data_IF_218087281674
#
_entry.id   IF_218087281674
#
_cell.length_a   1.000
_cell.length_b   1.000
_cell.length_c   1.000
_cell.angle_alpha   90.00
_cell.angle_beta   90.00
_cell.angle_gamma   90.00
#
_symmetry.space_group_name_H-M   'P 1'
#
loop_
_entity.id
_entity.type
_entity.pdbx_description
1 polymer ?
#
# COMPACT_ATOMS: atom_id res chain seq x y z
N UNK A 1 9.48 -10.35 15.50
CA UNK A 1 9.97 -8.40 15.46
C UNK A 1 9.06 -7.93 15.63
N UNK A 2 8.09 -7.65 14.82
CA UNK A 2 6.86 -6.56 15.28
C UNK A 2 6.16 -6.93 17.00
N UNK A 3 5.83 -7.99 17.20
CA UNK A 3 4.95 -8.34 18.11
C UNK A 3 6.05 -8.19 19.42
N UNK A 4 7.46 -8.90 18.81
CA UNK A 4 8.51 -8.40 20.23
C UNK A 4 8.71 -6.83 20.32
N UNK A 5 8.37 -5.95 19.29
CA UNK A 5 8.68 -4.65 19.67
C UNK A 5 7.19 -4.43 20.64
N UNK A 6 5.89 -4.80 20.29
CA UNK A 6 4.69 -4.43 20.76
C UNK A 6 5.13 -5.02 22.54
N UNK A 7 5.56 -6.39 22.49
CA UNK A 7 5.65 -6.67 23.52
C UNK A 7 6.61 -5.75 25.05
N UNK A 8 7.51 -5.61 24.40
CA UNK A 8 9.18 -4.61 24.74
C UNK A 8 8.37 -3.38 24.74
N UNK A 9 7.34 -2.67 24.38
CA UNK A 9 7.10 -1.43 24.45
C UNK A 9 7.48 -0.75 23.64
N UNK A 10 8.27 -0.74 22.43
CA UNK A 10 9.11 0.08 21.59
C UNK A 10 8.26 0.99 21.06
N UNK A 11 8.78 2.28 20.97
CA UNK A 11 7.84 3.14 20.55
C UNK A 11 7.97 3.23 19.00
N UNK A 12 6.29 2.98 18.53
CA UNK A 12 6.51 2.90 16.59
C UNK A 12 4.89 3.58 16.62
N UNK A 13 4.90 3.81 15.08
CA UNK A 13 3.16 4.63 14.96
C UNK A 13 2.93 4.01 13.77
N UNK A 14 3.63 2.75 12.82
CA UNK A 14 3.41 2.28 11.99
C UNK A 14 4.61 1.20 11.54
N UNK A 15 4.34 0.58 10.13
CA UNK A 15 5.09 -0.71 9.99
C UNK A 15 5.46 -0.66 8.42
N UNK A 16 6.62 -0.57 7.32
CA UNK A 16 6.61 -0.82 6.39
C UNK A 16 7.37 -2.08 6.05
N UNK A 17 7.16 -1.97 5.00
CA UNK A 17 8.10 -3.43 4.24
C UNK A 17 7.79 -3.56 3.05
N UNK A 18 8.56 -4.58 2.22
CA UNK A 18 8.70 -5.04 0.86
C UNK A 18 7.82 -6.81 0.84
N UNK A 19 7.67 -6.81 -0.39
CA UNK A 19 6.86 -7.54 -1.40
C UNK A 19 6.91 -9.07 -0.40
N UNK A 20 7.94 -9.54 -0.02
CA UNK A 20 8.26 -10.73 1.15
C UNK A 20 7.40 -10.46 2.15
N UNK A 21 7.34 -9.97 3.10
CA UNK A 21 6.12 -9.01 3.96
C UNK A 21 4.68 -9.04 3.67
N UNK A 22 4.70 -7.96 2.70
CA UNK A 22 3.46 -7.76 2.17
C UNK A 22 2.35 -8.34 1.41
N UNK A 23 3.42 -9.35 0.90
CA UNK A 23 2.21 -10.59 -0.09
C UNK A 23 1.80 -11.75 1.04
N UNK A 24 2.00 -12.01 2.44
CA UNK A 24 1.69 -12.29 3.62
C UNK A 24 0.02 -12.15 3.84
N UNK A 25 -0.97 -12.61 3.37
CA UNK A 25 -2.18 -12.35 4.34
C UNK A 25 -2.60 -12.22 5.38
N UNK A 26 -1.99 -13.13 6.49
CA UNK A 26 -1.81 -13.38 7.64
C UNK A 26 -1.46 -12.30 8.84
N UNK A 27 0.08 -11.75 8.18
CA UNK A 27 0.57 -10.35 8.73
C UNK A 27 -0.47 -9.00 8.36
N UNK A 28 -0.58 -9.12 7.14
CA UNK A 28 -1.90 -7.89 6.78
C UNK A 28 -3.10 -7.84 7.61
N UNK A 29 -3.34 -9.21 8.04
CA UNK A 29 -4.92 -8.71 8.74
C UNK A 29 -4.08 -8.84 10.57
N UNK A 30 -3.55 -9.31 10.67
CA UNK A 30 -2.71 -9.18 11.94
C UNK A 30 -2.59 -7.83 12.78
N UNK A 31 -1.59 -7.50 11.00
CA UNK A 31 -1.51 -5.84 11.46
C UNK A 31 -2.82 -5.02 11.83
N UNK A 32 -3.81 -5.29 11.55
CA UNK A 32 -5.17 -4.59 11.14
C UNK A 32 -5.65 -4.91 12.34
N UNK A 33 -6.07 -6.56 13.05
CA UNK A 33 -5.89 -6.52 14.10
C UNK A 33 -5.71 -6.19 15.34
N UNK A 34 -4.58 -5.27 15.27
CA UNK A 34 -3.45 -5.09 16.27
C UNK A 34 -3.63 -3.28 16.25
N UNK A 35 -4.87 -2.74 15.55
CA UNK A 35 -4.74 -1.67 14.92
C UNK A 35 -3.69 -0.85 14.45
N UNK A 36 -2.54 -1.24 14.11
CA UNK A 36 -1.27 -0.93 13.82
C UNK A 36 -1.46 -0.25 12.04
N UNK A 37 -1.32 0.89 12.00
CA UNK A 37 -1.13 1.23 10.33
C UNK A 37 0.45 1.06 9.80
N UNK A 38 0.31 0.59 8.14
CA UNK A 38 0.85 0.13 7.47
C UNK A 38 1.28 0.29 6.45
N UNK A 39 2.16 0.36 5.40
CA UNK A 39 2.26 0.72 3.99
C UNK A 39 3.27 -0.62 3.54
N UNK A 40 2.58 -1.72 3.11
CA UNK A 40 3.54 -3.15 2.54
C UNK A 40 3.25 -3.16 0.98
N UNK A 41 4.40 -3.34 0.58
CA UNK A 41 4.57 -3.35 -1.02
C UNK A 41 3.75 -4.92 -1.10
N UNK A 42 2.76 -4.94 -2.34
CA UNK A 42 2.60 -6.73 -3.07
C UNK A 42 2.97 -6.65 -4.07
N UNK A 43 2.50 -8.25 -4.47
CA UNK A 43 3.13 -8.69 -5.83
C UNK A 43 1.83 -7.38 -7.10
N UNK A 44 2.39 -7.55 -8.18
CA UNK A 44 1.69 -6.78 -8.93
C UNK A 44 0.28 -7.86 -9.59
N UNK A 45 0.33 -8.89 -8.88
CA UNK A 45 -0.91 -9.33 -8.95
C UNK A 45 -1.88 -9.94 -7.96
N UNK A 46 -1.38 -9.10 -6.52
CA UNK A 46 -2.40 -9.38 -5.28
C UNK A 46 -3.96 -9.25 -5.95
N UNK A 47 -4.29 -10.14 -5.08
CA UNK A 47 -6.06 -9.70 -5.22
C UNK A 47 -6.68 -8.79 -4.13
N UNK A 48 -7.24 -7.76 -4.69
CA UNK A 48 -7.41 -6.33 -4.02
C UNK A 48 -8.31 -6.59 -4.15
N UNK A 49 -9.98 -6.18 -3.01
CA UNK A 49 -11.31 -5.22 -3.18
C UNK A 49 -11.11 -4.10 -3.81
N UNK A 50 -12.00 -3.98 -4.80
CA UNK A 50 -12.09 -2.52 -5.19
C UNK A 50 -13.51 -1.97 -5.55
N UNK A 51 -13.70 -2.67 -6.74
CA UNK A 51 -15.26 -2.27 -7.19
C UNK A 51 -15.87 -3.42 -6.56
N UNK A 52 -17.21 -2.85 -5.79
CA UNK A 52 -17.68 -4.34 -5.52
C UNK A 52 -17.46 -5.40 -4.57
N UNK A 53 -18.03 -6.32 -5.03
CA UNK A 53 -17.77 -8.18 -4.31
C UNK A 53 -17.02 -8.65 -5.48
N UNK A 54 -15.95 -7.80 -5.91
CA UNK A 54 -15.11 -8.52 -6.93
C UNK A 54 -13.56 -8.00 -6.49
N UNK A 55 -12.90 -9.31 -6.45
CA UNK A 55 -11.09 -9.20 -6.70
C UNK A 55 -10.94 -8.46 -7.61
N UNK A 56 -9.71 -7.63 -7.62
CA UNK A 56 -8.98 -6.90 -8.84
C UNK A 56 -7.67 -7.63 -9.15
N UNK A 57 -6.60 -7.77 -9.73
CA UNK A 57 -5.17 -7.54 -9.28
C UNK A 57 -4.84 -6.61 -9.45
N UNK A 58 -3.76 -6.06 -8.24
CA UNK A 58 -3.16 -4.31 -8.20
C UNK A 58 -2.90 -3.99 -9.37
N UNK A 59 -2.29 -4.75 -10.37
CA UNK A 59 -1.76 -4.08 -11.76
C UNK A 59 -3.51 -3.44 -12.47
N UNK A 60 -3.91 -4.21 -12.62
CA UNK A 60 -5.61 -4.01 -12.95
C UNK A 60 -5.87 -2.91 -12.65
N UNK A 61 -6.16 -2.59 -11.00
CA UNK A 61 -6.48 -1.64 -10.84
C UNK A 61 -5.49 -0.45 -11.19
N UNK A 62 -4.46 -0.18 -11.22
CA UNK A 62 -3.39 0.60 -11.47
C UNK A 62 -4.03 1.42 -12.88
N UNK A 63 -3.79 0.34 -13.91
CA UNK A 63 -4.39 0.87 -15.25
C UNK A 63 -5.78 1.44 -15.15
N UNK A 64 -6.68 1.21 -14.03
CA UNK A 64 -8.16 2.12 -13.94
C UNK A 64 -7.66 3.72 -13.28
N UNK A 65 -6.77 3.91 -13.23
CA UNK A 65 -6.16 5.40 -12.74
C UNK A 65 -6.37 6.34 -13.54
N UNK A 66 -7.02 7.27 -13.49
CA UNK A 66 -7.24 8.53 -14.61
C UNK A 66 -5.46 9.26 -15.00
N UNK A 67 -5.18 10.10 -15.66
CA UNK A 67 -4.04 10.41 -16.05
C UNK A 67 -4.00 11.81 -14.44
N UNK A 68 -5.15 12.53 -14.45
CA UNK A 68 -4.94 13.41 -13.87
C UNK A 68 -5.00 13.42 -12.39
N UNK A 69 -5.15 11.39 -11.63
CA UNK A 69 -4.98 11.67 -10.43
C UNK A 69 -3.69 10.88 -10.09
N UNK A 70 -3.26 11.08 -11.41
CA UNK A 70 -1.19 10.77 -10.74
C UNK A 70 -0.79 12.37 -10.16
N UNK A 71 0.11 12.40 -9.40
CA UNK A 71 0.59 13.33 -8.73
C UNK A 71 2.30 13.13 -8.66
N UNK A 72 3.40 14.00 -9.00
CA UNK A 72 4.68 14.05 -9.28
C UNK A 72 5.25 14.43 -7.61
N UNK A 73 5.33 13.50 -7.07
CA UNK A 73 6.29 13.39 -5.89
C UNK A 73 7.16 12.74 -6.05
N UNK A 74 8.32 13.34 -4.56
CA UNK A 74 9.58 12.95 -4.44
C UNK A 74 9.40 11.71 -3.64
N UNK A 75 10.18 10.67 -4.34
CA UNK A 75 10.67 9.33 -2.83
C UNK A 75 11.80 9.23 -2.23
N UNK A 76 11.78 10.75 -2.13
CA UNK A 76 13.18 11.52 -1.04
C UNK A 76 14.41 11.41 -1.92
N UNK A 77 15.53 12.10 -0.99
CA UNK A 77 16.79 12.81 -2.01
C UNK A 77 17.36 11.63 -2.17
N UNK A 78 17.83 11.65 -3.94
CA UNK A 78 18.97 10.96 -4.37
C UNK A 78 20.54 11.08 -4.77
N UNK A 79 21.17 10.66 -5.16
CA UNK A 79 22.69 11.15 -5.27
C UNK A 79 22.77 12.75 -6.74
N UNK A 80 21.82 12.33 -7.37
CA UNK A 80 21.77 13.43 -8.41
C UNK A 80 20.34 14.11 -8.42
N UNK A 81 20.16 14.37 -7.38
CA UNK A 81 18.74 14.96 -7.24
C UNK A 81 17.41 14.07 -6.51
N UNK A 82 16.39 15.01 -6.14
CA UNK A 82 15.51 14.04 -5.33
C UNK A 82 14.80 12.83 -6.70
N UNK A 83 14.00 11.74 -5.83
CA UNK A 83 13.78 10.78 -7.07
C UNK A 83 12.19 11.28 -6.88
N UNK A 84 11.89 11.64 -8.06
CA UNK A 84 10.60 11.81 -8.71
C UNK A 84 9.90 10.98 -9.24
N UNK A 85 8.49 10.41 -8.73
CA UNK A 85 7.87 9.85 -9.51
C UNK A 85 6.58 10.24 -9.57
N UNK A 86 5.49 9.73 -10.19
CA UNK A 86 4.10 10.00 -10.67
C UNK A 86 3.72 9.01 -9.36
N UNK A 87 2.28 9.31 -8.51
CA UNK A 87 2.04 8.67 -7.55
C UNK A 87 0.72 8.74 -7.24
N UNK A 88 -0.22 7.32 -7.37
CA UNK A 88 -1.60 7.62 -6.93
C UNK A 88 -1.73 7.06 -5.63
N UNK A 89 -3.36 7.54 -4.98
CA UNK A 89 -3.89 6.62 -4.19
C UNK A 89 -5.12 6.21 -4.26
N UNK A 90 -5.68 5.08 -4.34
CA UNK A 90 -6.68 4.39 -4.64
C UNK A 90 -7.64 3.96 -3.33
N UNK A 91 -8.51 4.25 -3.09
CA UNK A 91 -9.18 3.68 -1.66
C UNK A 91 -10.01 2.02 -2.11
N UNK A 92 -9.18 1.19 -1.30
CA UNK A 92 -9.70 -0.48 -1.77
C UNK A 92 -10.47 -0.32 -0.63
N UNK A 93 -12.05 -1.36 -1.45
CA UNK A 93 -12.78 -1.92 0.03
C UNK A 93 -12.53 -2.94 0.92
N UNK A 94 -13.12 -2.87 1.72
CA UNK A 94 -12.85 -4.18 3.12
C UNK A 94 -14.23 -4.85 3.24
N UNK A 95 -14.20 -6.32 3.07
CA UNK A 95 -15.31 -7.00 3.54
C UNK A 95 -15.32 -7.36 4.54
N UNK A 96 -14.43 -7.04 5.65
CA UNK A 96 -14.45 -7.58 6.42
C UNK A 96 -13.81 -5.86 7.49
N UNK A 97 -14.79 -5.12 8.43
CA UNK A 97 -14.75 -4.25 8.93
C UNK A 97 -15.86 -4.55 9.73
N UNK A 98 -15.95 -4.80 11.34
CA UNK A 98 -17.33 -3.87 11.62
C UNK A 98 -17.01 -2.41 11.99
N UNK A 99 -18.20 -1.55 12.10
CA UNK A 99 -18.56 -0.26 11.70
C UNK A 99 -17.55 1.08 12.07
N UNK A 100 -16.39 0.24 12.71
CA UNK A 100 -15.17 1.36 13.23
C UNK A 100 -13.66 0.99 13.07
N UNK A 101 -13.60 0.94 11.41
CA UNK A 101 -11.97 0.83 11.08
C UNK A 101 -11.70 2.40 11.29
N UNK A 102 -11.07 2.81 12.18
CA UNK A 102 -10.01 4.30 12.38
C UNK A 102 -9.38 4.37 11.24
N UNK A 103 -8.62 3.22 10.47
CA UNK A 103 -7.59 3.78 9.47
C UNK A 103 -8.16 3.12 8.17
N UNK A 104 -8.00 4.04 6.99
CA UNK A 104 -8.37 3.84 5.60
C UNK A 104 -7.57 2.84 4.94
N UNK A 105 -8.24 1.76 4.35
CA UNK A 105 -7.69 1.54 3.31
C UNK A 105 -7.35 1.23 1.96
N UNK A 106 -5.84 1.40 1.05
CA UNK A 106 -5.91 1.88 0.29
C UNK A 106 -4.63 1.21 -0.59
N UNK A 107 -4.71 1.16 -1.70
CA UNK A 107 -3.42 0.97 -2.88
C UNK A 107 -3.09 2.04 -2.60
N UNK A 108 -1.48 2.18 -2.69
CA UNK A 108 -0.23 3.01 -2.92
C UNK A 108 0.14 2.65 -4.11
N UNK A 109 0.00 3.63 -5.04
CA UNK A 109 0.42 3.15 -6.42
C UNK A 109 2.03 4.57 -7.07
N UNK A 110 2.91 3.79 -7.33
CA UNK A 110 3.81 4.69 -8.22
C UNK A 110 4.48 4.42 -9.12
N UNK A 111 4.77 5.30 -10.41
CA UNK A 111 5.06 5.27 -11.81
C UNK A 111 6.43 5.83 -12.13
N UNK A 112 7.28 4.87 -12.37
CA UNK A 112 8.32 5.70 -13.23
C UNK A 112 8.00 7.07 -14.36
N UNK A 113 8.37 8.43 -14.33
CA UNK A 113 8.83 9.23 -15.10
C UNK A 113 8.84 8.75 -16.80
N UNK A 114 9.85 8.19 -17.00
CA UNK A 114 10.49 7.66 -18.07
C UNK A 114 9.55 6.48 -18.93
N UNK A 115 8.85 5.27 -18.04
CA UNK A 115 8.30 4.62 -18.57
C UNK A 115 6.82 4.89 -17.11
N UNK A 116 5.61 5.10 -17.76
CA UNK A 116 4.44 4.83 -17.01
C UNK A 116 4.09 3.70 -16.97
N UNK A 117 4.14 2.45 -17.75
CA UNK A 117 4.17 0.97 -17.35
C UNK A 117 4.44 0.62 -16.52
N UNK A 118 5.91 1.35 -15.90
CA UNK A 118 6.83 0.78 -14.58
C UNK A 118 5.75 0.92 -13.86
N UNK A 119 4.73 0.11 -12.84
CA UNK A 119 4.00 0.56 -11.77
C UNK A 119 4.67 -0.26 -10.79
N UNK A 120 4.87 0.25 -9.67
CA UNK A 120 5.32 -0.67 -8.07
C UNK A 120 4.09 0.50 -6.92
#
# INVERSE_FOLDING_TARGET
MIQTAIEEKVPFKWVTGDSIYGGDPKLRRWLEEQEIAFVLAVPKNEPLWYEGFKQWPAIEIAGQVEPKDWQRLSAGEGAKGPRLYDWAVVPLRRLQVAEEAYLGHYLLLRRSLEDPTDIA
#
